data_IF_692040355174
#
_entry.id   IF_692040355174
#
_cell.length_a   1.000
_cell.length_b   1.000
_cell.length_c   1.000
_cell.angle_alpha   90.00
_cell.angle_beta   90.00
_cell.angle_gamma   90.00
#
_symmetry.space_group_name_H-M   'P 1'
#
loop_
_entity.id
_entity.type
_entity.pdbx_description
1 polymer ?
#
# COMPACT_ATOMS: atom_id res chain seq x y z
N UNK A 1 -31.60 -9.97 -43.64
CA UNK A 1 -30.30 -9.13 -43.89
C UNK A 1 -31.22 -7.88 -43.87
N UNK A 2 -31.77 -7.75 -42.51
CA UNK A 2 -32.36 -5.72 -42.67
C UNK A 2 -32.12 -5.50 -41.41
N UNK A 3 -30.91 -5.71 -40.86
CA UNK A 3 -30.70 -5.17 -39.53
C UNK A 3 -29.18 -4.09 -39.33
N UNK A 4 -28.61 -4.02 -41.02
CA UNK A 4 -27.67 -3.39 -41.35
C UNK A 4 -27.97 -1.83 -41.98
N UNK A 5 -29.48 -1.51 -42.32
CA UNK A 5 -29.98 -0.15 -42.77
C UNK A 5 -30.09 0.79 -41.65
N UNK A 6 -30.78 0.21 -40.72
CA UNK A 6 -31.69 0.74 -40.02
C UNK A 6 -30.70 1.34 -38.90
N UNK A 7 -29.16 1.12 -38.56
CA UNK A 7 -28.12 1.14 -38.32
C UNK A 7 -27.49 2.35 -38.59
N UNK A 8 -27.67 2.63 -40.10
CA UNK A 8 -26.81 3.88 -41.12
C UNK A 8 -27.51 4.57 -40.91
N UNK A 9 -29.01 4.69 -41.39
CA UNK A 9 -30.10 5.60 -40.94
C UNK A 9 -29.95 6.43 -39.21
N UNK A 10 -29.86 5.85 -38.34
CA UNK A 10 -29.19 6.63 -36.92
C UNK A 10 -28.39 7.10 -36.80
N UNK A 11 -26.78 6.38 -37.39
CA UNK A 11 -25.96 7.08 -37.42
C UNK A 11 -25.97 8.66 -38.34
N UNK A 12 -26.49 8.24 -39.61
CA UNK A 12 -27.01 9.79 -40.28
C UNK A 12 -27.39 10.26 -39.59
N UNK A 13 -28.22 10.12 -38.48
CA UNK A 13 -29.18 11.00 -37.89
C UNK A 13 -28.59 11.71 -36.48
N UNK A 14 -27.60 11.01 -36.08
CA UNK A 14 -26.92 11.39 -35.28
C UNK A 14 -25.84 12.59 -35.04
N UNK A 15 -25.26 12.40 -36.52
CA UNK A 15 -24.11 12.98 -37.72
C UNK A 15 -24.49 14.44 -37.77
N UNK A 16 -26.31 14.31 -38.34
CA UNK A 16 -26.62 15.42 -38.64
C UNK A 16 -26.90 16.45 -36.90
N UNK A 17 -26.93 15.83 -35.94
CA UNK A 17 -27.63 16.21 -34.74
C UNK A 17 -26.54 17.03 -34.64
N UNK A 18 -25.25 16.24 -34.51
CA UNK A 18 -23.89 16.87 -33.83
C UNK A 18 -22.94 18.24 -34.91
N UNK A 19 -23.37 18.03 -35.95
CA UNK A 19 -23.28 19.19 -36.86
C UNK A 19 -23.92 20.39 -36.64
N UNK A 20 -25.32 19.96 -35.99
CA UNK A 20 -25.79 21.36 -35.55
C UNK A 20 -25.61 21.94 -34.26
N UNK A 21 -24.93 20.79 -33.90
CA UNK A 21 -24.46 21.50 -32.18
C UNK A 21 -23.72 22.39 -32.53
N UNK A 22 -21.88 21.86 -33.56
CA UNK A 22 -21.00 22.78 -33.67
C UNK A 22 -21.84 23.99 -34.35
N UNK A 23 -22.27 23.72 -35.57
CA UNK A 23 -22.90 25.16 -36.26
C UNK A 23 -23.09 26.24 -34.99
N UNK A 24 -24.09 25.50 -33.94
CA UNK A 24 -24.49 26.54 -33.22
C UNK A 24 -24.13 27.10 -31.71
N UNK A 25 -23.11 25.95 -31.76
CA UNK A 25 -21.48 26.67 -30.79
C UNK A 25 -20.72 27.43 -31.48
N UNK A 26 -20.48 27.31 -32.79
CA UNK A 26 -19.89 28.50 -33.71
C UNK A 26 -20.71 29.55 -34.17
N UNK A 27 -22.14 29.47 -34.25
CA UNK A 27 -22.69 31.30 -34.38
C UNK A 27 -22.73 31.94 -32.86
N UNK A 28 -22.33 31.18 -31.67
CA UNK A 28 -22.88 32.00 -30.83
C UNK A 28 -20.87 33.13 -30.11
N UNK A 29 -20.10 32.72 -31.45
CA UNK A 29 -19.14 33.63 -31.17
C UNK A 29 -18.72 34.07 -32.34
N UNK A 30 -19.81 35.19 -32.17
CA UNK A 30 -19.84 36.81 -32.85
C UNK A 30 -19.20 37.55 -31.90
N UNK A 31 -17.94 37.65 -31.62
CA UNK A 31 -17.79 39.01 -30.46
C UNK A 31 -17.57 40.36 -31.30
N UNK A 32 -18.58 40.97 -30.88
CA UNK A 32 -18.47 42.73 -31.43
C UNK A 32 -16.90 43.05 -31.54
N UNK A 33 -16.10 43.73 -32.40
CA UNK A 33 -15.04 44.19 -32.48
C UNK A 33 -14.06 44.59 -31.02
N UNK A 34 -14.08 43.53 -30.01
CA UNK A 34 -13.36 43.94 -28.53
C UNK A 34 -12.19 44.29 -28.52
N UNK A 35 -11.85 45.39 -27.74
CA UNK A 35 -10.36 45.78 -27.81
C UNK A 35 -10.15 45.02 -26.91
N UNK A 36 -8.72 44.40 -27.54
CA UNK A 36 -7.84 43.39 -27.10
C UNK A 36 -7.06 43.49 -26.13
N UNK A 37 -7.27 44.27 -25.66
CA UNK A 37 -6.61 45.03 -24.06
C UNK A 37 -7.74 44.35 -22.79
N UNK A 38 -9.13 44.06 -23.30
CA UNK A 38 -10.15 43.39 -22.28
C UNK A 38 -10.17 41.85 -22.74
N UNK A 39 -9.96 41.39 -23.74
CA UNK A 39 -9.60 40.09 -23.52
C UNK A 39 -8.27 39.44 -22.96
N UNK A 40 -7.51 40.41 -23.47
CA UNK A 40 -6.14 39.43 -22.38
C UNK A 40 -6.28 40.30 -21.02
N UNK A 41 -7.17 40.98 -20.28
CA UNK A 41 -7.14 41.22 -19.15
C UNK A 41 -8.41 40.15 -18.73
N UNK A 42 -9.57 39.66 -19.43
CA UNK A 42 -10.44 38.36 -18.80
C UNK A 42 -9.37 37.16 -19.17
N UNK A 43 -8.96 36.75 -19.74
CA UNK A 43 -8.01 35.86 -19.56
C UNK A 43 -6.70 35.72 -18.51
N UNK A 44 -6.26 36.63 -18.23
CA UNK A 44 -5.34 36.44 -17.48
C UNK A 44 -6.40 36.65 -15.62
N UNK A 45 -7.60 37.15 -15.56
CA UNK A 45 -8.24 36.89 -14.59
C UNK A 45 -8.88 35.53 -14.34
N UNK A 46 -9.56 35.19 -15.72
CA UNK A 46 -9.85 34.04 -15.80
C UNK A 46 -8.77 32.95 -15.08
N UNK A 47 -7.70 32.68 -15.43
CA UNK A 47 -6.18 32.37 -15.15
C UNK A 47 -6.11 32.46 -13.60
N UNK A 48 -6.03 33.55 -13.18
CA UNK A 48 -5.79 34.01 -11.77
C UNK A 48 -6.52 33.49 -11.05
N UNK A 49 -8.05 33.60 -11.47
CA UNK A 49 -9.10 32.98 -10.51
C UNK A 49 -9.26 31.07 -10.10
N UNK A 50 -8.82 30.84 -11.68
CA UNK A 50 -8.41 28.86 -11.78
C UNK A 50 -7.18 29.04 -10.86
N UNK A 51 -6.31 29.71 -11.20
CA UNK A 51 -4.74 29.03 -10.17
C UNK A 51 -5.34 29.10 -8.66
N UNK A 52 -5.92 30.48 -8.12
CA UNK A 52 -6.43 30.57 -6.96
C UNK A 52 -7.32 29.33 -6.38
N UNK A 53 -8.25 29.01 -7.04
CA UNK A 53 -9.28 27.79 -6.98
C UNK A 53 -8.38 26.59 -6.79
N UNK A 54 -7.52 26.53 -7.59
CA UNK A 54 -6.35 25.47 -7.91
C UNK A 54 -5.61 25.08 -6.18
N UNK A 55 -5.10 26.37 -5.76
CA UNK A 55 -4.70 26.58 -4.66
C UNK A 55 -5.41 26.24 -3.69
N UNK A 56 -6.49 26.46 -3.42
CA UNK A 56 -7.54 26.10 -2.48
C UNK A 56 -8.20 24.95 -2.08
N UNK A 57 -7.98 24.50 -3.36
CA UNK A 57 -8.04 22.81 -3.85
C UNK A 57 -7.08 21.89 -3.28
N UNK A 58 -5.85 22.22 -3.29
CA UNK A 58 -4.53 21.90 -3.17
C UNK A 58 -4.89 21.85 -1.14
N UNK A 59 -4.97 23.14 -1.10
CA UNK A 59 -4.74 23.85 0.32
C UNK A 59 -5.81 22.47 1.22
N UNK A 60 -7.17 22.57 1.26
CA UNK A 60 -8.19 21.75 1.38
C UNK A 60 -7.71 20.13 1.71
N UNK A 61 -7.28 20.03 0.18
CA UNK A 61 -7.14 18.24 -0.08
C UNK A 61 -5.78 18.11 1.12
N UNK A 62 -5.14 19.00 1.57
CA UNK A 62 -3.61 18.69 2.32
C UNK A 62 -4.36 18.96 3.96
N UNK A 63 -4.99 19.65 4.48
CA UNK A 63 -5.81 19.54 5.30
C UNK A 63 -6.90 18.85 6.11
N UNK A 64 -7.22 17.86 4.72
CA UNK A 64 -8.30 16.90 5.16
C UNK A 64 -7.05 15.80 5.69
N UNK A 65 -6.26 15.94 4.42
CA UNK A 65 -5.07 14.54 4.51
C UNK A 65 -4.35 14.44 6.10
N UNK A 66 -3.96 15.99 6.70
CA UNK A 66 -3.75 16.01 7.90
C UNK A 66 -4.54 15.55 9.42
N UNK A 67 -5.90 16.07 8.68
CA UNK A 67 -6.63 15.17 9.87
C UNK A 67 -7.10 13.76 10.03
N UNK A 68 -6.46 13.00 8.95
CA UNK A 68 -6.42 11.48 9.39
C UNK A 68 -5.49 10.89 10.27
N UNK A 69 -4.11 11.49 10.36
CA UNK A 69 -3.48 10.43 11.14
C UNK A 69 -3.62 11.22 12.43
N UNK A 70 -4.19 12.31 13.16
CA UNK A 70 -4.27 12.99 14.22
C UNK A 70 -5.44 12.21 14.62
N UNK A 71 -6.35 11.78 14.11
CA UNK A 71 -7.43 10.80 14.48
C UNK A 71 -6.88 9.45 14.79
N UNK A 72 -6.23 8.75 14.24
CA UNK A 72 -5.28 7.52 14.38
C UNK A 72 -4.52 7.61 15.66
N UNK A 73 -3.72 8.82 16.20
CA UNK A 73 -2.72 9.49 16.96
C UNK A 73 -3.33 9.16 18.32
N UNK A 74 -5.03 9.72 18.55
CA UNK A 74 -6.23 9.76 19.76
C UNK A 74 -6.69 8.30 19.95
N UNK A 75 -6.33 7.35 19.08
CA UNK A 75 -6.81 5.70 19.28
C UNK A 75 -5.63 5.39 20.40
N UNK A 76 -6.06 4.44 21.43
CA UNK A 76 -4.68 4.04 22.50
C UNK A 76 -4.01 3.01 21.66
N UNK A 77 -4.20 2.44 20.51
CA UNK A 77 -3.60 1.34 19.46
C UNK A 77 -2.90 1.79 18.82
N UNK A 78 -3.14 3.28 18.54
CA UNK A 78 -2.21 4.23 17.66
C UNK A 78 -1.81 5.14 17.79
N UNK A 79 -1.68 5.53 18.79
CA UNK A 79 -0.40 5.68 19.64
C UNK A 79 0.16 5.40 20.01
N UNK A 80 0.28 3.77 20.72
CA UNK A 80 1.15 2.76 21.25
C UNK A 80 2.16 2.74 19.94
N UNK A 81 1.23 2.56 18.56
CA UNK A 81 2.11 1.96 17.27
C UNK A 81 3.02 3.57 16.91
N UNK A 82 2.62 4.60 16.95
CA UNK A 82 3.10 5.95 16.83
C UNK A 82 4.89 6.40 17.63
N UNK A 83 4.44 6.00 18.79
CA UNK A 83 5.40 6.13 19.82
C UNK A 83 6.21 4.96 19.46
N UNK A 84 6.07 3.52 18.87
CA UNK A 84 7.26 2.42 18.58
C UNK A 84 7.72 2.38 17.16
N UNK A 85 7.15 3.47 16.37
CA UNK A 85 7.57 3.79 14.89
C UNK A 85 8.60 4.81 15.18
N UNK A 86 8.56 5.84 16.10
CA UNK A 86 9.12 6.92 16.55
C UNK A 86 10.63 6.50 17.10
N UNK A 87 10.15 5.35 18.15
CA UNK A 87 11.15 5.00 18.32
C UNK A 87 12.15 4.46 17.56
N UNK A 88 11.68 3.82 16.43
CA UNK A 88 12.90 3.16 15.18
C UNK A 88 13.46 4.05 14.20
N UNK A 89 12.41 5.08 14.01
CA UNK A 89 13.38 6.04 13.24
C UNK A 89 14.12 6.85 14.20
N UNK A 90 13.94 7.09 15.67
CA UNK A 90 15.04 8.00 16.32
C UNK A 90 16.70 7.47 16.14
N UNK A 91 16.44 6.01 16.50
CA UNK A 91 17.67 4.92 17.15
C UNK A 91 18.02 4.56 15.58
N UNK A 92 17.25 4.24 14.72
CA UNK A 92 17.44 4.35 13.43
C UNK A 92 18.25 5.22 12.64
N UNK A 93 17.76 6.52 12.77
CA UNK A 93 18.74 7.83 12.18
C UNK A 93 20.05 8.56 13.07
N UNK A 94 20.03 7.72 14.26
CA UNK A 94 20.92 8.34 15.00
C UNK A 94 22.35 7.09 14.85
N UNK A 95 21.52 5.25 14.57
CA UNK A 95 22.50 4.91 13.88
C UNK A 95 23.22 5.43 12.63
N UNK A 96 22.37 5.77 11.66
CA UNK A 96 22.93 5.84 10.25
C UNK A 96 23.89 7.08 10.32
N UNK A 97 23.31 8.29 11.39
CA UNK A 97 24.39 9.25 11.65
C UNK A 97 25.40 9.22 12.09
N UNK A 98 26.01 8.27 13.12
CA UNK A 98 26.97 7.59 13.24
C UNK A 98 27.65 6.50 12.21
N UNK A 99 27.25 6.13 11.50
CA UNK A 99 27.79 5.27 10.62
C UNK A 99 28.00 6.32 9.24
N UNK A 100 27.22 7.32 8.79
CA UNK A 100 27.61 8.52 8.18
C UNK A 100 28.93 9.39 9.00
N UNK A 101 29.69 9.05 9.39
CA UNK A 101 30.16 9.90 10.54
C UNK A 101 30.33 11.46 10.91
N UNK A 102 28.44 11.45 10.86
CA UNK A 102 28.43 13.03 11.14
C UNK A 102 28.46 13.80 12.80
N UNK A 103 29.06 12.83 13.32
CA UNK A 103 29.49 13.17 15.00
C UNK A 103 31.40 12.94 15.04
N UNK A 104 31.96 14.44 14.41
CA UNK A 104 33.36 14.04 14.50
C UNK A 104 33.86 13.97 16.41
N UNK A 105 33.02 15.03 16.81
CA UNK A 105 33.21 15.13 18.69
C UNK A 105 33.66 13.50 19.30
N UNK A 106 33.08 13.00 18.60
CA UNK A 106 32.71 10.94 19.55
C UNK A 106 34.63 10.73 19.03
N UNK A 107 34.89 10.87 17.99
CA UNK A 107 36.33 10.45 17.93
C UNK A 107 37.34 10.79 18.40
N UNK A 108 37.20 10.12 19.95
CA UNK A 108 38.79 10.55 20.54
C UNK A 108 39.00 9.00 20.77
N UNK A 109 40.58 8.40 21.16
CA UNK A 109 41.74 9.01 20.27
C UNK A 109 41.32 9.00 18.88
N UNK A 110 41.24 7.60 18.45
CA UNK A 110 40.64 7.82 16.85
C UNK A 110 39.02 7.85 16.48
N UNK A 111 38.87 7.50 15.08
CA UNK A 111 37.07 6.96 15.22
C UNK A 111 36.99 5.66 14.87
N UNK A 112 38.14 4.89 14.51
CA UNK A 112 37.95 3.38 14.54
C UNK A 112 38.46 2.85 15.35
N UNK A 113 38.74 3.53 16.82
CA UNK A 113 39.06 2.49 18.22
C UNK A 113 38.06 1.66 18.72
N UNK A 114 37.93 0.60 18.96
CA UNK A 114 37.22 -0.03 19.50
C UNK A 114 36.48 0.11 20.47
N UNK A 115 36.83 0.89 21.45
CA UNK A 115 36.86 1.84 22.65
C UNK A 115 36.62 3.37 22.69
N UNK A 116 36.42 3.55 21.39
CA UNK A 116 35.71 4.70 21.19
C UNK A 116 33.99 5.24 21.15
N UNK A 117 33.79 6.09 21.81
CA UNK A 117 32.25 6.24 22.09
C UNK A 117 31.48 6.20 20.86
N UNK A 118 31.62 6.66 19.92
CA UNK A 118 30.94 6.23 18.47
C UNK A 118 30.76 4.75 18.45
N UNK A 119 31.54 3.69 18.48
CA UNK A 119 31.41 2.54 18.67
C UNK A 119 30.11 1.81 19.73
N UNK A 120 30.55 2.14 21.11
CA UNK A 120 30.18 1.94 21.81
C UNK A 120 28.31 2.49 21.78
N UNK A 121 28.31 3.60 20.93
CA UNK A 121 26.60 4.05 20.66
C UNK A 121 25.90 3.37 19.78
N UNK A 122 26.80 3.06 18.60
CA UNK A 122 26.64 1.91 17.16
C UNK A 122 26.37 0.52 18.09
N UNK A 123 26.67 0.31 19.08
CA UNK A 123 26.36 -0.90 19.95
C UNK A 123 25.06 -0.91 20.60
N UNK A 124 24.93 0.14 21.06
CA UNK A 124 23.55 0.39 21.96
C UNK A 124 22.48 0.86 20.72
N UNK A 125 22.63 1.37 19.97
CA UNK A 125 21.50 1.47 18.71
C UNK A 125 21.53 0.27 18.15
N UNK A 126 21.94 -0.53 17.82
CA UNK A 126 21.81 -1.49 17.28
C UNK A 126 20.97 -2.90 18.05
N UNK A 127 21.96 -2.78 19.14
CA UNK A 127 21.17 -3.54 19.97
C UNK A 127 19.30 -3.12 20.65
N UNK A 128 19.01 -1.89 20.66
CA UNK A 128 17.79 -1.80 20.75
C UNK A 128 17.09 -1.77 19.48
N UNK A 129 17.33 -1.26 17.91
CA UNK A 129 16.72 -1.27 16.97
C UNK A 129 16.48 -3.02 16.89
N UNK A 130 17.66 -4.06 16.90
CA UNK A 130 17.73 -5.24 17.05
C UNK A 130 16.32 -5.84 18.10
N UNK A 131 16.48 -5.47 19.17
CA UNK A 131 15.02 -5.81 19.67
C UNK A 131 13.75 -4.92 19.67
N UNK A 132 13.57 -4.03 19.10
CA UNK A 132 12.87 -3.11 18.51
C UNK A 132 11.97 -4.13 17.08
N UNK A 133 13.00 -4.63 16.41
CA UNK A 133 12.37 -5.42 15.05
C UNK A 133 12.07 -6.57 15.80
N UNK A 134 12.95 -7.65 16.84
CA UNK A 134 12.60 -8.44 17.14
C UNK A 134 10.70 -8.71 17.65
N UNK A 135 10.52 -7.87 18.23
CA UNK A 135 9.19 -7.84 18.95
C UNK A 135 8.23 -7.89 17.80
N UNK A 136 8.46 -7.00 17.21
CA UNK A 136 7.43 -7.04 15.54
C UNK A 136 7.25 -8.51 14.75
N UNK A 137 9.03 -8.81 14.57
CA UNK A 137 9.62 -10.15 13.90
C UNK A 137 8.64 -11.54 14.48
N UNK A 138 9.03 -11.31 15.75
CA UNK A 138 8.73 -12.49 16.65
C UNK A 138 7.47 -12.58 17.46
N UNK A 139 6.86 -11.51 17.44
CA UNK A 139 5.63 -11.06 18.14
C UNK A 139 4.21 -11.52 16.88
N UNK A 140 4.95 -11.79 15.45
CA UNK A 140 3.73 -11.77 14.83
C UNK A 140 3.98 -13.57 14.31
N UNK A 141 5.11 -14.07 14.35
CA UNK A 141 5.91 -15.59 14.16
C UNK A 141 4.24 -16.29 14.02
N UNK A 142 3.47 -16.31 15.22
CA UNK A 142 2.00 -17.51 14.70
C UNK A 142 1.34 -17.12 13.84
N UNK A 143 0.88 -16.00 13.20
CA UNK A 143 0.34 -15.77 12.27
C UNK A 143 1.02 -15.61 10.60
N UNK A 144 2.45 -16.16 10.96
CA UNK A 144 3.15 -15.99 9.50
C UNK A 144 3.53 -17.10 9.34
N UNK A 145 3.41 -18.35 10.14
CA UNK A 145 3.84 -19.78 10.43
C UNK A 145 2.49 -19.89 10.06
N UNK A 146 1.48 -19.73 10.80
CA UNK A 146 -0.12 -20.03 10.16
C UNK A 146 -0.38 -19.89 8.57
N UNK A 147 -0.10 -18.88 7.92
CA UNK A 147 -0.41 -18.42 6.73
C UNK A 147 0.67 -19.35 5.83
N UNK A 148 1.97 -19.50 6.20
CA UNK A 148 2.82 -20.15 5.38
C UNK A 148 2.14 -21.78 5.42
N UNK A 149 1.77 -22.18 6.69
CA UNK A 149 1.02 -23.89 6.57
C UNK A 149 0.17 -23.62 5.22
N UNK A 150 -1.04 -22.56 5.50
CA UNK A 150 -1.40 -22.59 4.44
C UNK A 150 -1.49 -22.74 2.87
N UNK A 151 -0.64 -21.60 2.65
CA UNK A 151 0.65 -21.62 1.72
C UNK A 151 1.03 -23.23 1.07
N UNK A 152 1.58 -23.91 1.93
CA UNK A 152 1.96 -25.13 1.99
C UNK A 152 0.68 -26.00 1.77
N UNK A 153 -0.55 -26.21 2.04
CA UNK A 153 -1.40 -27.01 2.25
C UNK A 153 -1.46 -26.51 0.19
N UNK A 154 -1.74 -25.47 0.44
CA UNK A 154 -2.26 -25.44 -1.14
C UNK A 154 -1.15 -25.50 -2.38
N UNK A 155 0.22 -25.54 -2.22
CA UNK A 155 1.49 -25.44 -3.15
C UNK A 155 1.57 -26.95 -3.05
N UNK A 156 2.17 -28.07 -1.91
CA UNK A 156 1.95 -29.27 -1.69
C UNK A 156 1.26 -30.60 -1.66
N UNK A 157 0.03 -30.13 -1.05
CA UNK A 157 -0.99 -31.00 -0.68
C UNK A 157 -2.45 -30.59 -1.80
N UNK A 158 -2.16 -29.46 -2.59
CA UNK A 158 -3.36 -29.06 -3.88
C UNK A 158 -4.40 -29.15 -3.08
N UNK A 159 -4.72 -28.33 -1.91
CA UNK A 159 -6.06 -28.30 -1.03
C UNK A 159 -6.46 -26.87 -1.25
N UNK A 160 -7.35 -26.80 -1.95
CA UNK A 160 -7.83 -25.26 -2.30
C UNK A 160 -8.70 -24.60 -1.24
N UNK A 161 -8.63 -25.15 0.03
CA UNK A 161 -8.62 -24.69 1.75
C UNK A 161 -7.99 -23.77 1.97
N UNK A 162 -6.65 -23.87 1.53
CA UNK A 162 -5.71 -23.19 2.19
C UNK A 162 -5.62 -21.78 1.36
N UNK A 163 -6.00 -22.08 -0.38
CA UNK A 163 -5.72 -20.67 -0.82
C UNK A 163 -6.76 -20.22 -0.25
N UNK A 164 -8.40 -20.14 -0.29
CA UNK A 164 -9.41 -19.85 -0.03
C UNK A 164 -9.28 -19.22 1.42
N UNK A 165 -8.41 -19.59 2.86
CA UNK A 165 -8.40 -19.09 4.55
C UNK A 165 -7.65 -17.85 3.89
N UNK A 166 -6.17 -17.89 2.83
CA UNK A 166 -5.16 -16.80 2.52
C UNK A 166 -5.88 -15.78 2.23
N UNK A 167 -7.13 -16.21 1.26
CA UNK A 167 -7.72 -15.38 0.52
C UNK A 167 -8.64 -14.23 1.64
N UNK A 168 -9.41 -14.97 2.50
CA UNK A 168 -9.90 -14.45 3.89
C UNK A 168 -9.34 -13.45 4.76
N UNK A 169 -8.04 -13.56 4.72
CA UNK A 169 -6.97 -13.07 5.76
C UNK A 169 -6.72 -11.89 4.86
N UNK A 170 -6.35 -11.98 3.64
CA UNK A 170 -5.75 -11.00 2.65
C UNK A 170 -7.05 -9.94 1.61
N UNK A 171 -8.31 -10.13 2.16
CA UNK A 171 -9.53 -9.62 1.55
C UNK A 171 -9.24 -8.37 0.63
N UNK A 172 -8.25 -7.30 2.28
CA UNK A 172 -8.05 -6.05 1.61
C UNK A 172 -7.26 -5.75 0.26
N UNK A 173 -7.35 -6.94 -0.61
CA UNK A 173 -6.32 -6.44 -1.27
C UNK A 173 -6.08 -8.09 -2.68
N UNK A 174 -6.35 -9.30 -2.41
CA UNK A 174 -5.96 -10.41 -2.51
C UNK A 174 -7.73 -10.70 -3.12
N UNK A 175 -7.76 -11.19 -4.52
CA UNK A 175 -9.23 -11.69 -4.86
C UNK A 175 -8.82 -13.10 -6.00
N UNK A 176 -9.91 -14.09 -5.36
CA UNK A 176 -9.74 -15.68 -5.90
C UNK A 176 -9.40 -15.13 -7.14
N UNK A 177 -9.61 -16.64 -8.16
CA UNK A 177 -9.80 -16.49 -9.44
C UNK A 177 -11.24 -16.95 -9.87
N UNK A 178 -11.90 -16.22 -10.41
CA UNK A 178 -13.27 -16.45 -10.76
C UNK A 178 -14.54 -15.34 -9.62
N UNK A 179 -13.33 -14.70 -8.88
CA UNK A 179 -14.47 -13.74 -8.04
C UNK A 179 -15.04 -12.88 -8.18
N UNK A 180 -14.51 -12.22 -9.63
CA UNK A 180 -15.25 -11.47 -10.49
C UNK A 180 -16.45 -11.92 -10.99
N UNK A 181 -17.11 -12.99 -11.66
CA UNK A 181 -18.18 -13.53 -12.12
C UNK A 181 -19.59 -13.81 -10.92
N UNK A 182 -18.45 -13.48 -9.51
CA UNK A 182 -19.76 -13.21 -8.72
C UNK A 182 -20.47 -11.83 -8.58
N UNK A 183 -21.61 -11.82 -8.28
CA UNK A 183 -22.74 -10.61 -8.86
C UNK A 183 -22.16 -9.76 -7.27
N UNK A 184 -21.84 -8.77 -7.69
CA UNK A 184 -21.64 -7.31 -7.47
C UNK A 184 -22.13 -7.20 -5.87
N UNK A 185 -23.43 -7.07 -6.25
CA UNK A 185 -24.11 -6.90 -4.56
C UNK A 185 -23.86 -8.01 -3.61
N UNK A 186 -23.80 -9.11 -4.08
CA UNK A 186 -23.50 -9.97 -3.07
C UNK A 186 -22.46 -9.64 -1.85
N UNK A 187 -22.55 -9.36 -0.70
CA UNK A 187 -21.75 -9.37 0.85
C UNK A 187 -21.57 -10.74 1.57
N UNK A 188 -21.19 -10.33 2.55
CA UNK A 188 -20.19 -11.63 3.51
C UNK A 188 -21.81 -12.26 4.06
N UNK A 189 -22.48 -11.88 4.05
CA UNK A 189 -24.55 -11.89 4.69
C UNK A 189 -25.51 -12.17 3.82
N UNK A 190 -25.06 -12.51 2.72
CA UNK A 190 -26.49 -13.07 1.69
C UNK A 190 -26.60 -13.84 1.57
N UNK A 191 -27.95 -14.54 1.66
CA UNK A 191 -28.37 -15.97 2.05
C UNK A 191 -27.94 -16.96 0.41
N UNK A 192 -28.26 -15.86 -0.73
CA UNK A 192 -27.86 -16.33 -1.63
C UNK A 192 -26.12 -16.55 -2.26
N UNK A 193 -25.32 -16.08 -1.29
CA UNK A 193 -23.67 -16.67 -1.28
C UNK A 193 -23.62 -18.21 -0.85
N UNK A 194 -24.68 -19.10 -0.37
CA UNK A 194 -24.39 -20.42 -0.08
C UNK A 194 -24.59 -21.09 -1.63
N UNK A 195 -25.38 -20.42 -2.61
CA UNK A 195 -25.39 -21.15 -3.86
C UNK A 195 -24.27 -20.98 -4.79
N UNK A 196 -23.42 -20.03 -4.39
CA UNK A 196 -22.00 -19.80 -5.18
C UNK A 196 -21.40 -20.66 -5.12
N UNK A 197 -20.74 -21.61 -6.21
CA UNK A 197 -19.52 -22.30 -6.00
C UNK A 197 -18.45 -22.26 -5.19
N UNK A 198 -18.34 -22.83 -4.39
CA UNK A 198 -17.14 -23.13 -3.16
C UNK A 198 -15.97 -22.30 -3.71
N UNK A 199 -15.08 -22.62 -4.50
CA UNK A 199 -14.23 -22.52 -5.06
C UNK A 199 -13.21 -21.28 -5.27
N UNK A 200 -14.48 -20.44 -5.05
CA UNK A 200 -14.75 -18.60 -5.58
C UNK A 200 -14.64 -18.24 -4.26
N UNK A 201 -14.83 -18.46 -3.24
CA UNK A 201 -15.20 -17.84 -1.89
C UNK A 201 -14.08 -18.30 -1.28
N UNK A 202 -14.40 -16.98 -0.14
CA UNK A 202 -13.10 -17.15 0.83
C UNK A 202 -13.56 -18.31 2.11
N UNK A 203 -12.42 -18.34 2.92
CA UNK A 203 -12.80 -19.58 4.36
C UNK A 203 -12.39 -18.80 5.70
N UNK A 204 -13.33 -18.74 6.00
CA UNK A 204 -14.93 -19.08 6.50
C UNK A 204 -15.49 -17.79 5.41
N UNK A 205 -16.56 -18.00 5.05
CA UNK A 205 -17.48 -16.82 3.71
C UNK A 205 -17.70 -15.66 4.45
N UNK A 206 -18.05 -15.59 5.74
CA UNK A 206 -17.93 -14.34 6.61
C UNK A 206 -16.78 -13.35 6.30
N UNK A 207 -15.54 -13.84 6.00
CA UNK A 207 -14.58 -13.20 5.67
C UNK A 207 -14.56 -12.89 3.64
N UNK A 208 -15.70 -13.12 3.14
CA UNK A 208 -15.84 -12.51 2.29
C UNK A 208 -15.77 -11.28 1.94
N UNK A 209 -15.23 -10.47 0.58
CA UNK A 209 -15.18 -8.60 0.12
C UNK A 209 -16.50 -8.33 0.87
N UNK A 210 -16.68 -7.18 1.19
CA UNK A 210 -18.07 -6.36 1.21
C UNK A 210 -18.27 -5.59 -0.11
N UNK A 211 -19.83 -5.96 -0.61
CA UNK A 211 -20.36 -5.63 -1.92
C UNK A 211 -19.57 -3.83 -2.05
N UNK A 212 -18.92 -4.41 -3.69
CA UNK A 212 -18.06 -2.75 -4.28
C UNK A 212 -19.50 -1.93 -4.14
N UNK A 213 -18.84 -0.50 -3.65
CA UNK A 213 -19.62 0.41 -4.01
C UNK A 213 -20.15 0.84 -5.71
N UNK A 214 -19.39 0.53 -6.40
CA UNK A 214 -19.29 0.70 -7.53
C UNK A 214 -20.02 -0.34 -8.77
N UNK A 215 -20.42 -1.62 -8.06
CA UNK A 215 -21.16 -2.78 -8.59
C UNK A 215 -20.02 -3.38 -9.95
N UNK A 216 -18.83 -3.30 -9.97
CA UNK A 216 -18.10 -3.91 -10.01
C UNK A 216 -17.10 -4.27 -9.41
N UNK A 217 -16.78 -5.85 -9.13
CA UNK A 217 -15.80 -6.72 -8.31
C UNK A 217 -14.27 -6.49 -9.15
N UNK A 218 -13.32 -6.50 -8.48
CA UNK A 218 -11.85 -6.52 -8.87
C UNK A 218 -11.23 -7.53 -9.32
N UNK A 219 -10.57 -7.56 -11.15
CA UNK A 219 -10.11 -8.79 -11.07
C UNK A 219 -8.99 -9.92 -10.65
N UNK A 220 -9.01 -10.89 -10.90
CA UNK A 220 -8.71 -12.17 -9.56
C UNK A 220 -7.22 -11.96 -9.89
N UNK A 221 -6.67 -12.05 -8.30
CA UNK A 221 -5.26 -11.15 -8.36
C UNK A 221 -4.37 -12.47 -9.05
N UNK A 222 -3.53 -12.36 -9.10
CA UNK A 222 -2.07 -13.46 -9.52
C UNK A 222 -1.74 -14.19 -8.05
N UNK A 223 -2.26 -15.58 -8.28
CA UNK A 223 -1.34 -16.03 -7.37
C UNK A 223 0.07 -16.12 -6.30
N UNK A 224 0.94 -16.26 -7.91
CA UNK A 224 2.03 -15.12 -7.24
C UNK A 224 2.48 -14.92 -6.40
N UNK A 225 1.74 -13.49 -6.20
CA UNK A 225 2.18 -12.23 -5.37
C UNK A 225 1.18 -12.73 -3.95
N UNK A 226 0.72 -13.53 -4.05
CA UNK A 226 0.20 -13.95 -2.51
C UNK A 226 1.63 -14.91 -1.96
N UNK A 227 2.02 -15.44 -2.66
CA UNK A 227 3.56 -16.28 -2.28
C UNK A 227 4.38 -15.65 -2.16
N UNK A 228 4.71 -14.71 -2.99
CA UNK A 228 5.64 -13.81 -2.37
C UNK A 228 5.55 -12.70 -1.23
N UNK A 229 4.45 -12.34 -1.38
CA UNK A 229 4.23 -11.67 0.13
C UNK A 229 4.41 -12.17 1.53
N UNK A 230 3.57 -13.84 1.30
CA UNK A 230 4.06 -14.85 2.20
C UNK A 230 5.70 -15.10 2.59
N UNK A 231 6.09 -15.49 1.67
CA UNK A 231 7.41 -15.68 1.97
C UNK A 231 8.37 -14.66 2.03
N UNK A 232 7.95 -13.53 1.63
CA UNK A 232 8.77 -12.04 2.05
C UNK A 232 8.77 -11.86 3.83
N UNK A 233 7.67 -12.40 3.85
CA UNK A 233 7.43 -11.99 5.44
C UNK A 233 7.97 -13.47 6.34
N UNK A 234 8.27 -14.23 5.83
CA UNK A 234 8.62 -15.44 6.27
C UNK A 234 10.55 -15.23 6.03
N UNK A 235 11.11 -14.82 5.21
CA UNK A 235 12.42 -14.61 4.99
C UNK A 235 12.66 -12.99 5.90
N UNK A 236 11.60 -12.17 6.07
CA UNK A 236 12.34 -11.35 7.07
C UNK A 236 12.21 -11.60 8.70
N UNK A 237 11.34 -12.68 8.68
CA UNK A 237 11.25 -13.98 10.12
C UNK A 237 12.85 -14.27 10.54
N UNK A 238 13.28 -14.87 9.08
CA UNK A 238 14.50 -15.96 9.08
C UNK A 238 15.52 -14.43 9.64
N UNK A 239 15.91 -13.83 8.67
CA UNK A 239 16.84 -12.89 9.05
C UNK A 239 16.83 -12.14 10.37
N UNK A 240 16.00 -11.92 10.64
CA UNK A 240 15.52 -11.27 12.30
C UNK A 240 16.14 -12.40 13.48
N UNK A 241 16.26 -13.94 12.58
CA UNK A 241 16.45 -14.99 13.88
C UNK A 241 17.83 -15.03 13.93
N UNK A 242 18.70 -14.62 12.45
CA UNK A 242 19.66 -14.80 11.95
C UNK A 242 20.61 -13.53 13.29
N UNK A 243 20.26 -12.65 12.83
CA UNK A 243 20.36 -11.33 13.46
C UNK A 243 20.13 -11.24 15.26
N UNK A 244 19.32 -11.81 15.87
CA UNK A 244 19.21 -11.86 17.34
C UNK A 244 20.49 -12.82 17.19
N UNK A 245 20.20 -13.90 16.77
CA UNK A 245 21.55 -15.12 17.34
C UNK A 245 22.64 -14.52 17.25
N UNK A 246 23.28 -13.58 16.50
CA UNK A 246 24.16 -13.08 16.22
C UNK A 246 24.70 -12.14 17.08
N UNK A 247 23.56 -11.27 17.62
CA UNK A 247 24.04 -9.83 18.31
C UNK A 247 23.37 -10.43 19.84
N UNK A 248 22.67 -11.30 20.11
CA UNK A 248 23.10 -12.02 21.35
C UNK A 248 23.92 -13.10 21.85
N UNK A 249 24.59 -14.32 20.81
CA UNK A 249 25.34 -15.18 20.74
C UNK A 249 26.88 -14.71 20.92
N UNK A 250 26.97 -13.33 20.01
CA UNK A 250 28.73 -13.12 20.01
C UNK A 250 28.57 -11.71 20.67
N UNK A 251 29.66 -11.77 22.04
CA UNK A 251 30.72 -10.59 21.92
C UNK A 251 30.94 -9.47 20.39
N UNK A 252 30.77 -8.27 21.27
CA UNK A 252 30.97 -7.49 20.31
C UNK A 252 32.40 -7.48 19.38
N UNK A 253 33.42 -8.09 20.26
CA UNK A 253 34.86 -8.16 19.89
C UNK A 253 34.81 -9.33 18.71
N UNK A 254 33.88 -10.03 18.36
CA UNK A 254 34.15 -11.36 17.89
C UNK A 254 33.27 -11.88 16.96
N UNK A 255 32.22 -10.39 16.59
CA UNK A 255 31.00 -10.48 15.96
C UNK A 255 31.69 -9.45 14.24
N UNK A 256 31.72 -10.03 13.44
CA UNK A 256 31.81 -9.37 12.04
C UNK A 256 30.78 -7.94 11.69
N UNK A 257 31.65 -7.23 11.98
CA UNK A 257 31.10 -5.74 11.23
C UNK A 257 29.74 -5.60 10.25
N UNK A 258 30.50 -6.55 9.47
CA UNK A 258 29.02 -6.24 8.23
C UNK A 258 27.66 -7.27 8.39
N UNK A 259 27.82 -7.87 9.55
CA UNK A 259 26.95 -9.02 9.77
C UNK A 259 25.45 -8.28 10.35
N UNK A 260 25.91 -7.27 10.91
CA UNK A 260 24.64 -6.84 12.15
C UNK A 260 23.59 -6.13 10.98
N UNK A 261 24.70 -4.84 9.63
CA UNK A 261 24.30 -4.10 8.84
C UNK A 261 23.71 -4.82 7.55
N UNK A 262 24.05 -5.99 6.98
CA UNK A 262 23.40 -6.81 6.26
C UNK A 262 21.93 -7.97 6.53
N UNK A 263 22.05 -8.41 7.53
CA UNK A 263 20.85 -8.92 7.87
C UNK A 263 20.01 -7.43 8.37
N UNK A 264 19.99 -6.66 8.80
CA UNK A 264 19.40 -5.80 9.24
C UNK A 264 18.54 -5.03 7.90
N UNK A 265 19.56 -4.89 6.80
CA UNK A 265 19.33 -4.61 5.37
C UNK A 265 18.53 -5.55 4.70
N UNK A 266 18.53 -6.41 5.09
CA UNK A 266 17.59 -7.74 4.19
C UNK A 266 16.01 -7.94 5.06
N UNK A 267 16.83 -7.81 6.31
CA UNK A 267 14.84 -8.23 7.05
C UNK A 267 14.09 -6.53 6.24
N UNK A 268 14.89 -5.53 6.38
CA UNK A 268 14.05 -4.61 5.89
C UNK A 268 13.68 -4.80 4.34
N UNK A 269 14.43 -5.21 3.82
CA UNK A 269 13.86 -5.33 2.41
C UNK A 269 12.62 -6.24 2.32
N UNK A 270 12.92 -7.18 2.74
CA UNK A 270 11.63 -8.43 2.30
C UNK A 270 10.71 -7.80 3.12
N UNK A 271 10.31 -6.98 4.36
CA UNK A 271 9.58 -6.72 4.79
C UNK A 271 8.87 -5.66 3.91
N UNK A 272 9.70 -4.70 3.68
CA UNK A 272 9.28 -3.64 2.72
C UNK A 272 8.85 -4.10 1.54
N UNK A 273 8.94 -4.75 0.82
CA UNK A 273 8.80 -5.43 -0.50
C UNK A 273 7.56 -5.95 -0.59
N UNK A 274 7.30 -7.19 0.23
CA UNK A 274 6.18 -7.82 1.34
C UNK A 274 4.87 -6.91 1.46
N UNK A 275 5.43 -5.98 1.87
CA UNK A 275 4.40 -4.59 2.05
C UNK A 275 4.00 -3.32 1.09
N UNK A 276 4.93 -3.13 0.13
CA UNK A 276 4.96 -2.58 -0.91
C UNK A 276 4.06 -3.42 -1.99
N UNK A 277 4.14 -4.71 -2.21
CA UNK A 277 3.36 -5.66 -3.64
C UNK A 277 1.36 -5.59 -2.59
N UNK A 278 1.45 -5.65 -1.41
CA UNK A 278 0.31 -5.44 -0.38
C UNK A 278 -0.52 -4.47 -1.12
N UNK A 279 0.07 -3.14 -0.47
CA UNK A 279 -0.02 -1.96 -0.86
C UNK A 279 -0.55 -1.41 -2.17
N UNK A 280 0.08 -1.72 -3.16
CA UNK A 280 0.09 -1.46 -4.69
C UNK A 280 -1.10 -2.44 -5.40
N UNK A 281 -1.68 -3.42 -5.18
CA UNK A 281 -2.70 -4.36 -5.21
C UNK A 281 -3.88 -3.84 -4.66
N UNK A 282 -4.04 -3.65 -3.27
CA UNK A 282 -4.76 -2.67 -2.37
C UNK A 282 -5.77 -1.76 -3.11
N UNK A 283 -4.62 -1.03 -3.60
CA UNK A 283 -4.73 0.33 -4.54
C UNK A 283 -5.21 0.27 -5.42
N UNK A 284 -4.92 -1.43 -6.37
CA UNK A 284 -5.56 -1.50 -7.71
C UNK A 284 -7.33 -1.50 -6.91
N UNK A 285 -7.51 -2.41 -6.36
CA UNK A 285 -8.52 -3.39 -5.65
C UNK A 285 -9.62 -2.03 -5.62
N UNK A 286 -8.75 -1.38 -4.59
CA UNK A 286 -10.04 -0.05 -4.61
C UNK A 286 -10.43 0.93 -5.62
N UNK A 287 -9.57 0.86 -6.02
CA UNK A 287 -9.83 1.74 -7.37
C UNK A 287 -10.79 1.42 -8.43
N UNK A 288 -11.03 0.17 -8.34
CA UNK A 288 -12.14 -1.04 -8.68
C UNK A 288 -13.34 -0.64 -8.13
N UNK A 289 -13.12 -1.47 -6.96
CA UNK A 289 -14.25 -1.44 -6.09
C UNK A 289 -15.07 -0.36 -5.50
N UNK A 290 -14.35 1.10 -5.30
CA UNK A 290 -14.40 2.18 -4.19
C UNK A 290 -13.69 1.67 -2.77
N UNK A 291 -13.71 2.73 -2.56
CA UNK A 291 -13.16 2.92 -1.20
C UNK A 291 -14.28 3.45 -0.09
N UNK A 292 -14.54 2.62 1.24
CA UNK A 292 -15.47 2.75 1.74
C UNK A 292 -15.59 3.73 2.59
N UNK A 293 -16.00 5.07 2.88
CA UNK A 293 -15.86 5.77 4.29
C UNK A 293 -16.36 5.03 5.25
N UNK A 294 -15.52 4.12 6.29
CA UNK A 294 -16.07 3.92 7.01
C UNK A 294 -16.05 5.62 8.42
#
# INVERSE_FOLDING_TARGET
MNNSAASRQELGEVEAEVDRWELQENSNVTLPPGNRNEDSNRNETLDSENNHSIKLLRINSMASRLKRPCKFFFTPLGFLITIYGLNIVAWGGMLFLLICNAAPKMCKPSCDDINSARNIWIEIDSQVLNALFCVTGFGTIPWRFRDLCYLMQYRIYRKKIGLRSLAGINRSWFRLPGSQDILADLGPYDEQLATVSETVLPFPVSKTPDAPLTGVRASPTATWKLDFVIWAMVWNTIFQAVLSGLMWGLNRLNRPGWSTGLFVSLACLFAGAGGLMSYVEGRRVNKIEGVRVK
#
